data_IF_649354918621
#
_entry.id   IF_649354918621
#
_cell.length_a   1.000
_cell.length_b   1.000
_cell.length_c   1.000
_cell.angle_alpha   90.00
_cell.angle_beta   90.00
_cell.angle_gamma   90.00
#
_symmetry.space_group_name_H-M   'P 1'
#
loop_
_entity.id
_entity.type
_entity.pdbx_description
1 polymer ?
#
# COMPACT_ATOMS: atom_id res chain seq x y z
N UNK A 1 12.38 -12.29 22.33
CA UNK A 1 12.68 -10.93 21.71
C UNK A 1 11.81 -11.20 20.41
N UNK A 2 10.47 -10.50 19.77
CA UNK A 2 9.72 -10.88 18.71
C UNK A 2 10.59 -10.22 17.55
N UNK A 3 10.97 -10.13 16.54
CA UNK A 3 11.36 -9.62 15.49
C UNK A 3 10.02 -9.48 14.51
N UNK A 4 9.62 -8.06 14.31
CA UNK A 4 8.95 -7.82 13.28
C UNK A 4 9.15 -8.07 11.89
N UNK A 5 8.84 -9.21 11.07
CA UNK A 5 9.07 -10.38 10.07
C UNK A 5 8.80 -9.90 8.82
N UNK A 6 7.15 -9.18 8.77
CA UNK A 6 6.52 -8.88 7.48
C UNK A 6 5.74 -7.89 7.60
N UNK A 7 5.68 -6.46 7.05
CA UNK A 7 4.48 -6.13 7.03
C UNK A 7 4.00 -6.19 5.58
N UNK A 8 2.13 -6.67 5.53
CA UNK A 8 1.30 -5.91 4.39
C UNK A 8 0.62 -4.84 4.61
N UNK A 9 0.62 -4.34 3.29
CA UNK A 9 -0.50 -2.91 3.03
C UNK A 9 -1.33 -3.17 1.98
N UNK A 10 -2.68 -2.86 2.62
CA UNK A 10 -3.42 -2.58 1.27
C UNK A 10 -3.71 -1.54 1.23
N UNK A 11 -4.28 -0.92 -0.06
CA UNK A 11 -4.64 0.43 -0.43
C UNK A 11 -5.98 0.69 -1.23
N UNK A 12 -7.00 0.65 -0.35
CA UNK A 12 -8.05 1.23 -1.30
C UNK A 12 -8.29 2.69 -1.86
N UNK A 13 -8.58 2.69 -3.07
CA UNK A 13 -8.52 3.68 -3.64
C UNK A 13 -10.22 4.33 -4.39
N UNK A 14 -11.04 4.80 -3.63
CA UNK A 14 -12.48 4.88 -3.89
C UNK A 14 -12.83 6.58 -4.90
N UNK A 15 -13.75 6.22 -5.88
CA UNK A 15 -14.43 7.78 -6.07
C UNK A 15 -13.71 7.69 -7.69
N UNK A 16 -14.21 8.69 -8.34
CA UNK A 16 -13.90 8.76 -10.21
C UNK A 16 -12.70 9.27 -10.30
N UNK A 17 -11.81 8.41 -10.63
CA UNK A 17 -10.41 8.22 -10.53
C UNK A 17 -9.98 8.10 -12.04
N UNK A 18 -9.48 8.50 -12.82
CA UNK A 18 -8.91 7.96 -14.07
C UNK A 18 -7.89 6.94 -13.85
N UNK A 19 -7.34 6.05 -14.54
CA UNK A 19 -6.40 5.03 -14.47
C UNK A 19 -5.28 6.18 -14.13
N UNK A 20 -4.78 7.04 -14.33
CA UNK A 20 -3.55 7.54 -14.87
C UNK A 20 -3.78 8.34 -13.05
N UNK A 21 -4.71 8.92 -12.69
CA UNK A 21 -4.73 9.27 -11.22
C UNK A 21 -4.56 8.60 -10.22
N UNK A 22 -5.24 7.37 -10.46
CA UNK A 22 -4.77 5.85 -10.01
C UNK A 22 -3.46 5.78 -9.18
N UNK A 23 -2.50 5.31 -10.56
CA UNK A 23 -1.71 4.87 -10.62
C UNK A 23 -0.70 6.20 -9.82
N UNK A 24 -0.77 7.11 -10.42
CA UNK A 24 -0.05 8.11 -9.57
C UNK A 24 -0.16 7.92 -8.16
N UNK A 25 -1.85 7.69 -7.63
CA UNK A 25 -1.95 7.49 -5.83
C UNK A 25 -1.05 6.22 -5.67
N UNK A 26 -0.97 5.21 -6.09
CA UNK A 26 -0.47 4.14 -5.50
C UNK A 26 0.77 4.35 -5.61
N UNK A 27 1.65 5.31 -7.11
CA UNK A 27 3.37 5.50 -6.92
C UNK A 27 3.48 6.53 -5.25
N UNK A 28 2.67 7.07 -4.93
CA UNK A 28 2.69 7.99 -3.75
C UNK A 28 2.84 7.21 -2.77
N UNK A 29 1.60 5.80 -2.60
CA UNK A 29 1.58 5.27 -1.35
C UNK A 29 2.78 4.50 -1.48
N UNK A 30 3.61 3.45 -2.29
CA UNK A 30 4.44 3.40 -2.17
C UNK A 30 6.01 4.23 -1.71
N UNK A 31 5.84 5.00 -1.98
CA UNK A 31 7.03 5.86 -0.92
C UNK A 31 6.65 6.39 0.09
N UNK A 32 5.96 5.74 1.01
CA UNK A 32 5.25 6.01 2.61
C UNK A 32 6.47 5.91 3.29
N UNK A 33 7.30 7.06 4.16
CA UNK A 33 8.21 7.35 5.02
C UNK A 33 8.49 5.94 5.66
N UNK A 34 7.04 5.21 6.02
CA UNK A 34 6.94 3.94 6.89
C UNK A 34 7.96 2.92 6.56
N UNK A 35 8.11 2.71 5.30
CA UNK A 35 8.91 2.05 4.43
C UNK A 35 10.24 2.33 4.86
N UNK A 36 10.71 3.51 5.00
CA UNK A 36 12.40 3.71 5.29
C UNK A 36 12.52 3.45 6.69
N UNK A 37 11.85 3.77 7.47
CA UNK A 37 11.81 3.47 9.28
C UNK A 37 11.69 1.75 9.55
N UNK A 38 11.38 1.14 8.37
CA UNK A 38 11.04 -0.23 9.10
C UNK A 38 11.86 -1.20 7.61
N UNK A 39 12.64 -0.60 7.01
CA UNK A 39 13.56 -2.16 6.33
C UNK A 39 14.29 -1.96 6.51
N UNK A 40 15.39 -1.26 8.15
CA UNK A 40 16.96 -2.32 8.46
C UNK A 40 16.40 -3.76 8.24
N UNK A 41 15.15 -4.32 9.03
CA UNK A 41 15.01 -6.08 8.69
C UNK A 41 13.92 -6.04 8.00
N UNK A 42 12.56 -5.35 8.14
CA UNK A 42 11.40 -6.32 7.51
C UNK A 42 11.07 -5.89 6.08
N UNK A 43 10.65 -6.92 5.57
CA UNK A 43 9.82 -7.18 4.39
C UNK A 43 8.62 -6.43 4.07
N UNK A 44 8.66 -5.41 3.40
CA UNK A 44 7.06 -4.97 3.00
C UNK A 44 6.67 -5.57 1.60
N UNK A 45 5.17 -5.84 1.62
CA UNK A 45 4.72 -5.87 0.50
C UNK A 45 3.39 -4.70 0.55
N UNK A 46 3.40 -3.82 -0.68
CA UNK A 46 2.04 -3.65 -1.13
C UNK A 46 0.99 -4.11 -1.86
N UNK A 47 -0.22 -4.21 -1.71
CA UNK A 47 -1.15 -4.55 -2.61
C UNK A 47 -2.28 -4.04 -3.05
N UNK A 48 -2.36 -3.77 -4.45
CA UNK A 48 -3.90 -2.92 -4.03
C UNK A 48 -5.08 -4.16 -4.43
N UNK A 49 -6.55 -3.37 -3.56
CA UNK A 49 -7.71 -4.41 -3.17
C UNK A 49 -8.70 -3.79 -4.36
N UNK A 50 -9.38 -3.94 -4.88
CA UNK A 50 -10.65 -3.71 -5.66
C UNK A 50 -11.79 -4.19 -5.09
N UNK A 51 -12.56 -3.33 -4.46
CA UNK A 51 -13.39 -4.31 -3.49
C UNK A 51 -14.43 -4.34 -4.41
N UNK A 52 -15.19 -5.63 -4.42
CA UNK A 52 -16.47 -6.01 -4.59
C UNK A 52 -17.43 -5.14 -4.46
N UNK A 53 -18.86 -5.02 -5.19
CA UNK A 53 -19.57 -4.21 -4.92
C UNK A 53 -20.31 -4.39 -4.16
N UNK A 54 -20.38 -3.63 -3.07
CA UNK A 54 -21.49 -3.70 -2.07
C UNK A 54 -22.85 -3.64 -2.78
N UNK A 55 -23.08 -4.84 -2.45
CA UNK A 55 -24.84 -4.85 -2.70
C UNK A 55 -25.50 -4.13 -1.66
#
# INVERSE_FOLDING_TARGET
EGMLDRIEIEVEVTGPLTAEQHAKLMQVAAKCPVHRTLTSEINIRLREVEKPPMK
#
